data_IF_521146483300
#
_entry.id   IF_521146483300
#
_cell.length_a   1.000
_cell.length_b   1.000
_cell.length_c   1.000
_cell.angle_alpha   90.00
_cell.angle_beta   90.00
_cell.angle_gamma   90.00
#
_symmetry.space_group_name_H-M   'P 1'
#
loop_
_entity.id
_entity.type
_entity.pdbx_description
1 polymer ?
#
# COMPACT_ATOMS: atom_id res chain seq x y z
N UNK A 1 -17.04 -2.57 -2.64
CA UNK A 1 -15.98 -3.06 -1.82
C UNK A 1 -15.06 -3.78 -2.39
N UNK A 2 -15.63 -4.66 -3.29
CA UNK A 2 -15.06 -5.57 -4.15
C UNK A 2 -13.71 -5.11 -5.09
N UNK A 3 -13.99 -3.93 -5.29
CA UNK A 3 -13.15 -2.46 -6.16
C UNK A 3 -12.13 -2.03 -4.76
N UNK A 4 -12.51 -2.35 -4.00
CA UNK A 4 -11.26 -1.80 -2.71
C UNK A 4 -10.96 -2.64 -2.35
N UNK A 5 -10.61 -3.96 -2.86
CA UNK A 5 -9.69 -5.08 -2.66
C UNK A 5 -8.87 -5.14 -3.24
N UNK A 6 -8.83 -4.52 -4.40
CA UNK A 6 -8.03 -4.83 -5.61
C UNK A 6 -6.80 -3.76 -5.22
N UNK A 7 -7.21 -2.60 -4.54
CA UNK A 7 -6.85 -0.78 -4.29
C UNK A 7 -7.05 -1.00 -2.45
N UNK A 8 -7.21 -1.73 -1.95
CA UNK A 8 -7.56 -1.33 -0.56
C UNK A 8 -6.55 -0.87 0.22
N UNK A 9 -5.22 -1.26 0.06
CA UNK A 9 -4.07 -0.90 0.16
C UNK A 9 -3.63 0.57 0.16
N UNK A 10 -4.08 1.58 -1.20
CA UNK A 10 -4.19 2.60 -1.69
C UNK A 10 -5.18 3.54 -1.20
N UNK A 11 -6.19 2.93 -1.33
CA UNK A 11 -7.41 3.72 -0.56
C UNK A 11 -7.63 4.27 0.62
N UNK A 12 -6.51 2.76 1.72
CA UNK A 12 -6.38 3.47 3.08
C UNK A 12 -5.35 4.40 3.50
N UNK A 13 -4.26 3.94 2.47
CA UNK A 13 -3.17 5.21 2.44
C UNK A 13 -3.61 6.46 2.00
N UNK A 14 -4.09 6.69 1.20
CA UNK A 14 -4.73 7.92 0.70
C UNK A 14 -5.49 8.28 1.89
N UNK A 15 -6.44 7.79 2.70
CA UNK A 15 -7.35 8.33 3.56
C UNK A 15 -6.56 8.97 4.47
N UNK A 16 -5.07 8.14 5.24
CA UNK A 16 -4.31 8.63 5.89
C UNK A 16 -3.52 9.60 5.85
N UNK A 17 -3.00 10.28 4.36
CA UNK A 17 -2.39 10.96 3.70
C UNK A 17 -3.14 11.89 3.90
N UNK A 18 -4.55 11.94 3.55
CA UNK A 18 -5.39 12.90 3.53
C UNK A 18 -5.78 14.05 4.70
N UNK A 19 -6.33 12.88 5.71
CA UNK A 19 -5.95 13.46 7.49
C UNK A 19 -4.74 13.68 7.66
N UNK A 20 -3.61 13.36 7.23
CA UNK A 20 -2.65 14.36 7.90
C UNK A 20 -2.33 16.22 7.31
N UNK A 21 -2.88 15.91 6.31
CA UNK A 21 -3.20 17.02 5.52
C UNK A 21 -4.75 17.77 5.90
N UNK A 22 -5.71 17.07 6.46
CA UNK A 22 -7.19 17.63 6.59
C UNK A 22 -7.36 17.36 7.93
N UNK A 23 -6.97 18.27 9.66
CA UNK A 23 -7.33 17.27 10.81
C UNK A 23 -9.16 17.26 10.46
N UNK A 24 -9.28 16.08 11.49
CA UNK A 24 -10.42 15.63 11.48
C UNK A 24 -11.09 14.82 10.82
N UNK A 25 -10.82 14.16 9.94
CA UNK A 25 -11.22 13.25 9.45
C UNK A 25 -11.94 11.92 9.85
N UNK A 26 -10.63 11.28 10.97
CA UNK A 26 -10.69 10.32 11.84
C UNK A 26 -10.67 10.93 13.25
N UNK A 27 -11.44 10.27 14.08
CA UNK A 27 -11.80 10.59 15.55
C UNK A 27 -10.04 10.11 16.09
N UNK A 28 -9.77 8.91 16.07
CA UNK A 28 -8.19 8.65 16.66
C UNK A 28 -7.39 7.70 15.86
N UNK A 29 -6.39 7.51 15.65
CA UNK A 29 -5.26 6.38 14.90
C UNK A 29 -6.06 4.95 15.75
N UNK A 30 -6.05 5.02 17.16
CA UNK A 30 -6.82 4.00 17.25
C UNK A 30 -7.62 3.37 16.83
N UNK A 31 -9.04 4.06 16.69
CA UNK A 31 -10.45 4.36 15.64
C UNK A 31 -10.54 3.19 14.45
N UNK A 32 -9.29 4.01 13.67
CA UNK A 32 -8.83 3.65 12.57
C UNK A 32 -8.54 2.32 12.00
N UNK A 33 -7.55 1.81 13.34
CA UNK A 33 -6.72 0.52 13.46
C UNK A 33 -7.59 -0.86 13.52
N UNK A 34 -8.79 -0.29 14.37
CA UNK A 34 -9.72 -1.27 15.16
C UNK A 34 -10.54 -1.43 13.60
N UNK A 35 -10.56 -0.42 12.43
CA UNK A 35 -11.57 -0.57 11.67
C UNK A 35 -10.84 -1.04 10.19
N UNK A 36 -9.78 -0.19 9.98
CA UNK A 36 -9.02 -0.51 8.69
C UNK A 36 -7.64 -1.39 8.83
N UNK A 37 -6.92 -1.64 9.64
CA UNK A 37 -5.50 -2.21 9.85
C UNK A 37 -5.60 -3.69 9.07
N UNK A 38 -4.66 -3.75 8.50
CA UNK A 38 -5.09 -5.35 7.90
C UNK A 38 -3.50 -6.04 8.91
N UNK A 39 -4.55 -6.90 9.33
CA UNK A 39 -4.05 -7.97 10.66
C UNK A 39 -3.60 -9.14 10.06
N UNK A 40 -2.80 -10.02 11.48
CA UNK A 40 -2.87 -11.25 10.03
C UNK A 40 -4.32 -12.25 10.28
N UNK A 41 -5.28 -11.70 11.20
CA UNK A 41 -6.66 -12.03 11.09
C UNK A 41 -7.55 -11.55 10.02
N UNK A 42 -7.46 -10.37 9.60
CA UNK A 42 -7.55 -10.65 8.40
C UNK A 42 -7.29 -10.93 7.01
N UNK A 43 -5.89 -11.05 7.21
CA UNK A 43 -5.42 -11.70 5.98
C UNK A 43 -5.49 -13.08 5.51
N UNK A 44 -5.93 -13.84 6.65
CA UNK A 44 -6.46 -15.10 7.05
C UNK A 44 -7.31 -15.42 6.09
N UNK A 45 -8.17 -13.90 5.85
CA UNK A 45 -9.81 -13.98 5.46
C UNK A 45 -9.42 -14.27 3.78
N UNK A 46 -8.17 -13.58 3.42
CA UNK A 46 -8.17 -13.10 1.49
C UNK A 46 -7.21 -15.12 1.26
N UNK A 47 -7.38 -15.20 -0.03
CA UNK A 47 -6.77 -16.24 -0.52
C UNK A 47 -5.52 -16.72 -0.30
N UNK A 48 -5.06 -18.03 0.04
CA UNK A 48 -3.55 -18.22 0.34
C UNK A 48 -2.72 -18.12 -0.34
N UNK A 49 -2.68 -17.71 -1.89
CA UNK A 49 -1.78 -16.86 -2.27
C UNK A 49 -1.88 -15.39 -2.72
N UNK A 50 -2.58 -14.87 -2.20
CA UNK A 50 -2.83 -13.74 -2.08
C UNK A 50 -1.50 -12.46 -1.36
N UNK A 51 -1.31 -12.13 -2.61
CA UNK A 51 -0.09 -11.11 -2.15
C UNK A 51 -0.48 -9.84 -1.43
N UNK A 52 0.48 -9.40 -0.57
CA UNK A 52 0.39 -8.19 0.29
C UNK A 52 1.13 -7.33 -0.15
N UNK A 53 1.36 -5.96 -1.00
CA UNK A 53 1.30 -4.87 -1.61
C UNK A 53 1.42 -4.07 -0.94
N UNK A 54 2.22 -3.18 -0.78
CA UNK A 54 2.22 -1.71 -0.29
C UNK A 54 3.35 -0.63 -1.41
N UNK A 55 2.93 0.29 -1.43
CA UNK A 55 4.02 1.21 -2.78
C UNK A 55 4.59 2.10 -1.63
N UNK A 56 4.81 2.22 -0.54
CA UNK A 56 5.52 3.03 0.57
C UNK A 56 5.30 4.20 0.51
N UNK A 57 5.61 5.16 1.32
CA UNK A 57 6.02 4.66 2.59
C UNK A 57 5.02 3.95 3.80
N UNK A 58 4.92 3.05 4.51
CA UNK A 58 3.80 2.26 5.38
C UNK A 58 4.29 2.74 6.26
N UNK A 59 2.98 3.05 7.28
CA UNK A 59 2.80 3.32 8.77
C UNK A 59 2.40 1.96 9.15
N UNK A 60 3.82 1.44 9.85
CA UNK A 60 3.73 0.38 10.43
C UNK A 60 2.51 0.14 11.88
N UNK A 61 1.78 -0.57 12.07
CA UNK A 61 0.69 -0.46 13.13
C UNK A 61 -0.88 0.23 13.04
N UNK A 62 -0.58 0.98 11.57
CA UNK A 62 -1.79 1.99 11.39
C UNK A 62 -2.49 1.46 10.41
N UNK A 63 -1.74 1.18 9.02
CA UNK A 63 -2.48 0.70 7.35
C UNK A 63 -2.50 -0.56 7.46
N UNK A 64 -1.09 -1.31 8.27
CA UNK A 64 -0.30 -2.34 8.18
C UNK A 64 0.11 -2.77 9.53
N UNK A 65 -0.07 -4.28 9.49
CA UNK A 65 0.74 -4.57 11.05
C UNK A 65 1.67 -4.88 10.96
N UNK A 66 2.59 -4.81 11.78
CA UNK A 66 3.88 -5.45 11.28
C UNK A 66 4.44 -6.53 11.05
N UNK A 67 4.04 -7.58 11.32
CA UNK A 67 3.67 -9.08 11.04
C UNK A 67 3.25 -9.36 9.84
N UNK A 68 2.36 -8.60 9.42
CA UNK A 68 1.79 -8.71 8.02
C UNK A 68 2.81 -7.98 6.85
N UNK A 69 3.51 -6.92 7.29
CA UNK A 69 4.45 -6.65 6.07
C UNK A 69 5.65 -7.03 5.93
N UNK A 70 5.83 -8.58 7.17
CA UNK A 70 7.07 -8.82 7.36
C UNK A 70 6.61 -10.78 6.65
N UNK A 71 5.03 -11.17 6.62
CA UNK A 71 4.84 -12.13 6.40
C UNK A 71 5.45 -12.57 5.13
N UNK A 72 5.11 -14.11 4.64
CA UNK A 72 5.72 -14.55 3.45
C UNK A 72 5.09 -14.28 2.29
N UNK A 73 3.74 -13.63 2.29
CA UNK A 73 2.80 -13.21 1.52
C UNK A 73 3.27 -11.30 0.80
N UNK A 74 4.19 -10.83 2.08
CA UNK A 74 4.16 -10.04 1.23
C UNK A 74 5.74 -9.75 0.15
N UNK A 75 5.48 -8.47 -0.94
CA UNK A 75 5.69 -8.62 -1.57
C UNK A 75 6.64 -6.89 -1.60
N UNK A 76 6.37 -6.26 -0.48
CA UNK A 76 6.62 -4.62 -0.82
C UNK A 76 8.03 -4.22 -0.50
N UNK A 77 8.72 -4.98 -0.02
CA UNK A 77 10.36 -4.64 -0.49
C UNK A 77 10.45 -4.70 -2.06
N UNK A 78 10.40 -5.80 -2.81
CA UNK A 78 10.37 -6.22 -3.98
C UNK A 78 9.05 -5.21 -5.27
N UNK A 79 8.48 -4.51 -4.43
CA UNK A 79 7.33 -3.79 -5.13
C UNK A 79 7.95 -2.74 -5.18
N UNK A 80 8.59 -1.82 -4.33
CA UNK A 80 9.59 -0.94 -4.39
C UNK A 80 10.41 -0.75 -5.45
N UNK A 81 10.95 -1.73 -5.28
CA UNK A 81 12.52 -2.02 -5.85
C UNK A 81 12.06 -2.05 -7.25
N UNK A 82 11.21 -2.92 -8.08
CA UNK A 82 10.82 -2.63 -9.20
C UNK A 82 9.99 -1.68 -9.66
N UNK A 83 9.18 -0.77 -8.93
CA UNK A 83 8.83 0.23 -8.92
C UNK A 83 9.29 1.47 -9.24
N UNK A 84 10.87 1.50 -8.91
CA UNK A 84 12.04 2.31 -9.21
C UNK A 84 12.61 2.00 -10.27
N UNK A 85 13.08 0.48 -11.29
CA UNK A 85 12.84 0.26 -12.23
C UNK A 85 12.04 0.47 -13.32
N UNK A 86 10.65 0.30 -12.73
CA UNK A 86 9.70 0.64 -13.73
C UNK A 86 9.42 2.05 -14.43
N UNK A 87 9.80 2.84 -13.16
CA UNK A 87 10.06 4.74 -13.31
C UNK A 87 10.94 5.22 -14.35
N UNK A 88 12.04 4.05 -14.31
CA UNK A 88 13.59 4.29 -14.79
C UNK A 88 13.21 4.27 -16.17
N UNK A 89 12.31 3.02 -16.97
CA UNK A 89 12.54 2.79 -18.01
C UNK A 89 11.23 3.55 -18.78
N UNK A 90 10.77 3.80 -18.19
CA UNK A 90 9.17 5.30 -18.60
C UNK A 90 9.95 6.47 -18.94
N UNK A 91 11.07 6.77 -17.51
CA UNK A 91 11.65 8.19 -18.37
C UNK A 91 12.66 7.84 -19.42
N UNK A 92 13.04 7.17 -19.20
CA UNK A 92 13.75 6.31 -20.81
C UNK A 92 12.93 6.36 -21.59
N UNK A 93 12.04 5.75 -21.68
CA UNK A 93 11.28 5.85 -23.10
C UNK A 93 11.10 7.03 -23.43
N UNK A 94 10.28 7.40 -22.67
CA UNK A 94 9.57 9.06 -22.95
C UNK A 94 10.65 10.30 -23.43
N UNK A 95 12.04 10.17 -22.61
CA UNK A 95 12.66 11.12 -22.99
C UNK A 95 13.94 10.90 -24.16
N UNK A 96 13.91 9.58 -24.52
CA UNK A 96 14.42 9.36 -25.92
C UNK A 96 13.82 10.12 -27.32
N UNK A 97 14.31 11.05 -27.30
CA UNK A 97 14.34 11.53 -28.79
C UNK A 97 14.82 10.66 -29.45
N UNK A 98 13.97 9.46 -30.72
CA UNK A 98 14.23 9.34 -31.60
C UNK A 98 14.71 10.13 -32.86
N UNK A 99 16.13 10.13 -33.00
CA UNK A 99 16.43 10.94 -34.04
C UNK A 99 16.06 10.45 -35.05
N UNK A 100 15.03 10.90 -35.87
CA UNK A 100 14.58 11.17 -36.92
C UNK A 100 15.53 11.62 -38.35
#
# INVERSE_FOLDING_TARGET
IASCLVGSEMCIRDRIQRERQQKGLFPSVAEYCDHWEITPQRLALAKKNALVMHPGPMNRGVEIASSVADCGQSVITQQVESGVAVRMALLYMLTRRENV
#
